data_IF_360019303683
#
_entry.id   IF_360019303683
#
_cell.length_a   1.000
_cell.length_b   1.000
_cell.length_c   1.000
_cell.angle_alpha   90.00
_cell.angle_beta   90.00
_cell.angle_gamma   90.00
#
_symmetry.space_group_name_H-M   'P 1'
#
loop_
_entity.id
_entity.type
_entity.pdbx_description
1 polymer ?
#
# COMPACT_ATOMS: atom_id res chain seq x y z
N UNK A 1 5.97 -14.81 9.93
CA UNK A 1 5.52 -14.11 11.16
C UNK A 1 4.63 -14.46 11.58
N UNK A 2 3.87 -14.38 12.75
CA UNK A 2 3.18 -14.78 13.62
C UNK A 2 1.98 -13.32 13.98
N UNK A 3 0.62 -13.50 14.14
CA UNK A 3 -0.26 -12.58 14.82
C UNK A 3 -0.26 -12.37 16.26
N UNK A 4 0.00 -13.60 16.92
CA UNK A 4 -0.24 -14.08 18.17
C UNK A 4 1.38 -13.67 18.97
N UNK A 5 2.11 -13.80 18.21
CA UNK A 5 3.59 -13.20 18.93
C UNK A 5 3.84 -11.41 19.28
N UNK A 6 2.88 -10.51 18.87
CA UNK A 6 2.23 -9.25 19.20
C UNK A 6 3.21 -8.47 18.31
N UNK A 7 4.05 -9.04 17.35
CA UNK A 7 5.00 -8.33 16.57
C UNK A 7 4.64 -7.48 15.31
N UNK A 8 5.29 -6.11 15.27
CA UNK A 8 4.86 -5.22 13.58
C UNK A 8 4.68 -6.70 12.94
N UNK A 9 5.49 -7.34 12.04
CA UNK A 9 6.08 -8.24 11.05
C UNK A 9 4.71 -9.41 11.28
N UNK A 10 3.89 -9.35 11.97
CA UNK A 10 2.65 -10.20 11.82
C UNK A 10 1.89 -9.88 12.24
N UNK A 11 1.28 -8.77 12.26
CA UNK A 11 0.24 -7.95 12.89
C UNK A 11 -0.76 -7.90 11.71
N UNK A 12 -1.87 -7.65 11.77
CA UNK A 12 -2.93 -8.11 11.06
C UNK A 12 -3.14 -6.85 9.74
N UNK A 13 -3.83 -6.73 9.08
CA UNK A 13 -4.21 -5.77 7.80
C UNK A 13 -5.31 -5.23 9.00
N UNK A 14 -5.56 -5.35 10.33
CA UNK A 14 -7.15 -4.88 10.83
C UNK A 14 -6.28 -4.18 12.10
N UNK A 15 -5.67 -4.63 12.60
CA UNK A 15 -4.56 -4.11 13.37
C UNK A 15 -3.97 -2.16 12.85
N UNK A 16 -3.35 -2.60 11.42
CA UNK A 16 -2.97 -1.50 10.76
C UNK A 16 -4.39 -0.40 10.45
N UNK A 17 -5.22 -0.89 10.71
CA UNK A 17 -6.85 0.30 10.73
C UNK A 17 -6.55 1.19 11.95
N UNK A 18 -6.52 0.53 13.24
CA UNK A 18 -6.48 1.09 14.50
C UNK A 18 -5.52 1.98 14.26
N UNK A 19 -4.21 2.19 13.58
CA UNK A 19 -3.52 3.37 13.47
C UNK A 19 -3.51 4.62 12.90
N UNK A 20 -4.83 4.04 11.71
CA UNK A 20 -5.28 4.80 11.08
C UNK A 20 -4.02 4.76 9.83
N UNK A 21 -3.08 3.36 9.35
CA UNK A 21 -2.06 3.48 8.50
C UNK A 21 -2.76 2.77 7.39
N UNK A 22 -3.65 2.18 7.12
CA UNK A 22 -5.01 1.10 6.04
C UNK A 22 -6.61 2.25 6.48
N UNK A 23 -6.96 2.51 4.97
CA UNK A 23 -8.41 3.02 5.07
C UNK A 23 -9.13 1.64 5.05
N UNK A 24 -10.22 1.92 6.99
CA UNK A 24 -11.05 0.62 7.09
C UNK A 24 -11.80 0.12 5.63
N UNK A 25 -12.72 1.00 4.64
CA UNK A 25 -12.89 0.70 3.47
C UNK A 25 -12.58 -0.14 2.59
N UNK A 26 -11.13 -0.35 2.50
CA UNK A 26 -10.31 -1.21 2.33
C UNK A 26 -9.91 -2.46 2.42
N UNK A 27 -10.75 -2.76 3.91
CA UNK A 27 -10.16 -3.88 4.03
C UNK A 27 -10.68 -5.52 4.13
N UNK A 28 -11.80 -5.15 3.51
CA UNK A 28 -12.68 -6.28 2.56
C UNK A 28 -11.67 -6.99 1.29
N UNK A 29 -10.46 -6.44 0.75
CA UNK A 29 -10.03 -6.16 -0.23
C UNK A 29 -8.82 -6.60 0.54
N UNK A 30 -8.23 -7.09 1.41
CA UNK A 30 -7.27 -7.50 1.90
C UNK A 30 -7.07 -8.78 2.28
N UNK A 31 -5.67 -9.18 1.91
CA UNK A 31 -5.69 -10.90 1.98
C UNK A 31 -3.83 -10.90 2.49
N UNK A 32 -4.05 -12.06 3.56
CA UNK A 32 -3.03 -12.03 3.54
C UNK A 32 -2.41 -13.32 3.83
N UNK A 33 -1.13 -13.62 2.78
CA UNK A 33 -1.02 -14.99 2.34
C UNK A 33 0.25 -16.12 3.20
N UNK A 34 -0.27 -16.76 4.11
CA UNK A 34 0.81 -17.24 5.14
C UNK A 34 1.75 -18.18 4.27
N UNK A 35 2.61 -17.81 3.53
CA UNK A 35 3.50 -18.83 3.00
C UNK A 35 4.88 -17.95 2.50
N UNK A 36 6.03 -18.49 2.01
CA UNK A 36 7.57 -18.14 1.96
C UNK A 36 7.27 -17.68 0.88
N UNK A 37 8.03 -16.68 0.54
CA UNK A 37 7.80 -15.72 -0.29
C UNK A 37 8.71 -16.51 -1.85
N UNK A 38 9.79 -17.05 -1.84
CA UNK A 38 10.19 -17.82 -2.39
C UNK A 38 9.50 -18.24 -3.37
N UNK A 39 8.56 -19.07 -2.47
CA UNK A 39 6.95 -19.70 -3.79
C UNK A 39 6.44 -18.50 -3.81
N UNK A 40 5.73 -17.76 -3.23
CA UNK A 40 4.80 -16.83 -3.70
C UNK A 40 5.13 -15.90 -4.70
N UNK A 41 5.78 -15.12 -4.63
CA UNK A 41 6.63 -14.01 -5.56
C UNK A 41 6.40 -14.34 -6.88
N UNK A 42 7.54 -15.65 -7.25
CA UNK A 42 7.28 -15.51 -8.72
C UNK A 42 6.18 -16.16 -9.29
N UNK A 43 5.02 -16.77 -8.63
CA UNK A 43 3.69 -17.37 -8.99
C UNK A 43 2.72 -15.83 -9.54
N UNK A 44 2.87 -15.05 -8.76
CA UNK A 44 2.24 -13.92 -8.12
C UNK A 44 2.72 -12.96 -9.71
N UNK A 45 4.17 -13.12 -9.74
CA UNK A 45 4.77 -12.15 -10.67
C UNK A 45 4.45 -12.76 -12.01
N UNK A 46 4.69 -14.12 -12.21
CA UNK A 46 4.34 -14.48 -13.92
C UNK A 46 2.98 -14.19 -14.21
N UNK A 47 1.73 -14.53 -13.29
CA UNK A 47 0.50 -14.32 -13.08
C UNK A 47 -0.14 -13.25 -13.70
N UNK A 48 0.75 -11.90 -13.37
CA UNK A 48 0.25 -10.46 -13.54
C UNK A 48 1.31 -10.14 -14.45
N UNK A 49 2.57 -10.74 -14.81
CA UNK A 49 2.86 -10.30 -16.36
C UNK A 49 2.29 -11.18 -17.76
N UNK A 50 2.05 -12.04 -17.54
CA UNK A 50 0.62 -12.70 -18.23
C UNK A 50 -0.43 -12.24 -18.26
N UNK A 51 -1.07 -11.98 -17.40
CA UNK A 51 -2.73 -11.47 -17.76
C UNK A 51 -2.94 -9.64 -17.31
N UNK A 52 -1.76 -8.97 -17.59
CA UNK A 52 -1.60 -7.84 -17.52
C UNK A 52 -0.89 -7.05 -18.21
N UNK A 53 -1.65 -5.68 -19.11
CA UNK A 53 -0.58 -4.65 -19.68
C UNK A 53 0.49 -3.96 -19.06
N UNK A 54 1.08 -3.42 -19.24
CA UNK A 54 1.72 -2.59 -18.53
C UNK A 54 1.25 -1.17 -18.26
N UNK A 55 1.46 -1.08 -16.74
CA UNK A 55 0.51 0.39 -16.10
C UNK A 55 1.11 1.73 -16.95
N UNK A 56 0.64 2.69 -17.62
CA UNK A 56 1.08 3.82 -18.47
C UNK A 56 2.10 4.59 -17.11
N UNK A 57 3.16 4.90 -17.31
CA UNK A 57 4.12 6.11 -16.28
C UNK A 57 3.57 7.17 -15.85
N UNK A 58 3.41 6.92 -14.47
CA UNK A 58 2.72 8.13 -13.91
C UNK A 58 3.27 9.37 -14.03
N UNK A 59 4.80 9.66 -14.64
CA UNK A 59 6.21 10.55 -14.58
C UNK A 59 6.00 11.65 -13.59
N UNK A 60 5.85 10.96 -11.96
CA UNK A 60 5.55 11.66 -11.11
C UNK A 60 6.29 13.07 -10.75
N UNK A 61 7.57 12.71 -11.39
CA UNK A 61 8.91 13.94 -11.17
C UNK A 61 8.54 15.30 -12.21
N UNK A 62 8.03 14.96 -13.36
CA UNK A 62 7.64 16.05 -13.76
C UNK A 62 6.62 17.14 -13.14
N UNK A 63 5.44 16.60 -12.35
CA UNK A 63 4.46 16.83 -11.59
C UNK A 63 4.93 17.34 -10.62
N UNK A 64 6.12 17.44 -9.89
CA UNK A 64 6.41 17.35 -8.85
C UNK A 64 6.26 18.84 -8.03
N UNK A 65 6.19 20.27 -8.78
CA UNK A 65 6.04 21.25 -8.61
C UNK A 65 4.71 21.51 -7.91
N UNK A 66 3.51 21.20 -9.00
CA UNK A 66 2.26 21.36 -8.53
C UNK A 66 1.98 20.75 -7.39
N UNK A 67 2.91 19.23 -7.30
CA UNK A 67 1.95 18.60 -5.72
C UNK A 67 2.85 19.33 -4.95
N UNK A 68 3.28 19.54 -4.69
CA UNK A 68 4.20 20.39 -3.45
C UNK A 68 2.99 21.44 -2.99
N UNK A 69 3.04 22.56 -4.34
CA UNK A 69 2.42 23.21 -3.67
C UNK A 69 0.72 23.14 -3.71
N UNK A 70 0.60 21.83 -4.06
CA UNK A 70 -0.76 21.32 -3.30
C UNK A 70 -1.01 20.84 -2.05
N UNK A 71 0.26 20.52 -1.51
CA UNK A 71 0.96 20.15 -0.35
C UNK A 71 0.52 21.05 0.64
N UNK A 72 0.96 22.18 0.09
CA UNK A 72 1.53 23.48 0.63
C UNK A 72 0.74 24.04 1.52
N UNK A 73 -0.86 24.43 0.47
CA UNK A 73 -1.98 24.98 0.22
C UNK A 73 -2.76 24.23 0.88
N UNK A 74 -2.74 23.23 1.53
CA UNK A 74 -3.46 22.36 2.06
C UNK A 74 -3.47 22.21 3.23
N UNK A 75 -1.83 22.29 3.46
CA UNK A 75 -1.31 22.47 5.29
C UNK A 75 -1.84 23.64 5.47
N UNK A 76 -1.76 24.54 4.87
CA UNK A 76 -1.81 26.29 5.35
C UNK A 76 -3.51 26.08 5.81
N UNK A 77 -4.39 25.74 4.69
CA UNK A 77 -5.94 25.64 5.15
C UNK A 77 -6.01 24.66 6.20
N UNK A 78 -5.39 24.13 6.51
CA UNK A 78 -6.29 23.19 7.76
C UNK A 78 -5.14 23.49 9.18
N UNK A 79 -4.30 24.45 9.46
CA UNK A 79 -3.57 25.14 10.12
C UNK A 79 -4.10 26.82 10.52
N UNK A 80 -5.08 27.01 9.23
CA UNK A 80 -5.78 28.40 10.10
C UNK A 80 -7.10 28.30 10.77
#
# INVERSE_FOLDING_TARGET
ARPDTGGLSGATPHEAVSWGKVNPELLPNAVVAYVDTTIAMPLMTAYALAKCPPRKHKRLYDKRGALLEQLRAKYRENNE
#
